data_IF_986599600240
#
_entry.id   IF_986599600240
#
_cell.length_a   1.000
_cell.length_b   1.000
_cell.length_c   1.000
_cell.angle_alpha   90.00
_cell.angle_beta   90.00
_cell.angle_gamma   90.00
#
_symmetry.space_group_name_H-M   'P 1'
#
loop_
_entity.id
_entity.type
_entity.pdbx_description
1 polymer ?
#
# COMPACT_ATOMS: atom_id res chain seq x y z
N UNK A 1 12.10 0.74 5.68
CA UNK A 1 10.95 -1.18 6.09
C UNK A 1 9.82 -0.52 6.34
N UNK A 2 9.10 0.70 7.52
CA UNK A 2 7.94 0.93 7.81
C UNK A 2 7.30 2.14 7.01
N UNK A 3 6.36 2.60 6.91
CA UNK A 3 5.64 3.52 6.36
C UNK A 3 5.27 4.62 7.37
N UNK A 4 5.29 5.80 7.18
CA UNK A 4 5.16 6.78 7.81
C UNK A 4 4.51 7.87 6.88
N UNK A 5 3.19 8.85 6.78
CA UNK A 5 2.55 9.58 6.32
C UNK A 5 3.49 10.77 5.68
N UNK A 6 4.16 11.67 6.12
CA UNK A 6 5.07 12.76 6.03
C UNK A 6 6.37 11.50 4.79
N UNK A 7 6.88 10.61 5.11
CA UNK A 7 7.77 9.81 4.11
C UNK A 7 6.62 8.79 2.46
N UNK A 8 5.58 8.82 2.69
CA UNK A 8 5.02 7.98 2.08
C UNK A 8 5.01 9.22 0.91
N UNK A 9 4.50 10.80 0.95
CA UNK A 9 4.37 11.69 0.12
C UNK A 9 5.82 11.09 -0.94
N UNK A 10 7.29 11.14 -0.44
CA UNK A 10 7.97 11.03 -1.64
C UNK A 10 7.47 9.65 -2.42
N UNK A 11 7.11 8.64 -2.35
CA UNK A 11 6.80 7.46 -3.09
C UNK A 11 5.91 7.75 -3.99
N UNK A 12 5.08 8.85 -3.80
CA UNK A 12 3.85 9.53 -4.67
C UNK A 12 4.57 10.20 -5.72
N UNK A 13 5.87 11.22 -5.31
CA UNK A 13 6.14 12.25 -6.22
C UNK A 13 7.07 11.44 -6.93
N UNK A 14 7.64 10.60 -6.29
CA UNK A 14 8.47 9.86 -7.71
C UNK A 14 7.61 8.76 -8.30
N UNK A 15 6.74 8.31 -8.24
CA UNK A 15 5.64 7.32 -8.83
C UNK A 15 5.14 8.64 -9.89
N UNK A 16 4.35 9.95 -9.67
CA UNK A 16 3.74 10.39 -10.45
C UNK A 16 5.15 11.45 -11.15
N UNK A 17 6.63 10.98 -11.01
CA UNK A 17 7.47 11.84 -12.21
C UNK A 17 7.75 10.65 -13.20
N UNK A 18 7.38 9.40 -12.55
CA UNK A 18 7.54 8.71 -13.97
C UNK A 18 6.33 8.49 -15.25
N UNK A 19 5.03 9.00 -14.18
CA UNK A 19 3.75 9.13 -15.06
C UNK A 19 3.86 10.36 -15.54
N UNK A 20 4.39 11.39 -15.20
CA UNK A 20 4.15 12.79 -16.16
C UNK A 20 5.72 12.58 -16.88
N UNK A 21 6.77 11.96 -17.07
CA UNK A 21 7.95 12.10 -18.19
C UNK A 21 8.36 10.73 -19.00
N UNK A 22 7.13 9.92 -18.61
CA UNK A 22 7.39 9.12 -19.61
C UNK A 22 7.07 8.56 -21.03
N UNK A 23 7.85 8.53 -22.14
CA UNK A 23 7.68 8.51 -23.16
C UNK A 23 7.64 6.91 -23.94
N UNK A 24 5.93 6.89 -24.16
CA UNK A 24 6.12 5.63 -24.57
C UNK A 24 4.60 4.81 -22.84
N UNK A 25 4.67 3.66 -22.99
CA UNK A 25 3.92 2.68 -21.91
C UNK A 25 4.76 3.06 -20.30
N UNK A 26 3.60 3.43 -19.76
CA UNK A 26 4.16 3.74 -18.29
C UNK A 26 4.75 2.08 -17.63
N UNK A 27 5.69 1.76 -17.07
CA UNK A 27 6.27 1.03 -16.31
C UNK A 27 5.50 0.47 -15.08
N UNK A 28 5.62 -0.39 -14.90
CA UNK A 28 5.06 -1.26 -13.53
C UNK A 28 5.26 0.02 -12.38
N UNK A 29 4.63 0.23 -11.28
CA UNK A 29 4.65 1.25 -10.43
C UNK A 29 3.89 0.68 -9.47
N UNK A 30 4.87 0.30 -8.40
CA UNK A 30 4.88 -0.63 -7.31
C UNK A 30 5.09 -0.31 -6.20
N UNK A 31 4.77 -0.88 -4.94
CA UNK A 31 5.53 -0.53 -3.33
C UNK A 31 5.71 -1.63 -2.90
N UNK A 32 7.02 -2.21 -2.06
CA UNK A 32 6.78 -3.45 -1.25
C UNK A 32 7.37 -2.93 -0.26
N UNK A 33 6.44 -3.26 0.97
CA UNK A 33 6.84 -3.19 2.44
C UNK A 33 6.32 -3.78 3.45
N UNK A 34 6.57 -3.64 5.29
CA UNK A 34 6.71 -4.78 5.66
C UNK A 34 5.91 -3.87 7.08
N UNK A 35 5.23 -2.51 6.55
CA UNK A 35 4.31 -1.97 7.52
C UNK A 35 3.33 -2.65 8.39
N UNK A 36 3.34 -3.34 9.46
CA UNK A 36 2.41 -4.11 10.51
C UNK A 36 0.58 -3.16 10.77
N UNK A 37 0.76 -2.17 10.50
CA UNK A 37 -0.45 -1.66 10.52
C UNK A 37 -1.22 -1.33 8.86
N UNK A 38 -2.54 -2.00 9.17
CA UNK A 38 -3.19 -1.37 7.53
C UNK A 38 -3.70 0.02 8.13
N UNK A 39 -3.74 0.62 8.89
CA UNK A 39 -4.27 2.21 8.38
C UNK A 39 -2.44 3.17 7.73
N UNK A 40 -1.71 2.85 8.16
CA UNK A 40 -0.04 3.05 7.65
C UNK A 40 0.10 2.41 6.22
N UNK A 41 -0.54 1.18 5.99
CA UNK A 41 -0.54 1.19 4.39
C UNK A 41 -1.61 1.09 3.62
N UNK A 42 -2.69 2.09 4.17
CA UNK A 42 -3.31 2.83 3.48
C UNK A 42 -3.38 4.13 2.90
N UNK A 43 -2.77 4.42 3.97
CA UNK A 43 -2.04 5.91 3.78
C UNK A 43 -0.97 5.87 2.10
N UNK A 44 -0.84 4.76 1.64
CA UNK A 44 0.07 4.90 0.33
C UNK A 44 -1.32 3.59 -0.63
N UNK A 45 -2.20 2.83 -0.14
CA UNK A 45 -2.72 2.15 -1.03
C UNK A 45 -3.84 2.64 -1.53
N UNK A 46 -4.92 3.57 -0.20
CA UNK A 46 -5.98 4.39 -0.67
C UNK A 46 -5.57 5.77 -1.43
N UNK A 47 -5.35 5.95 -2.82
CA UNK A 47 -4.78 6.84 -3.28
C UNK A 47 -5.40 6.89 -4.76
N UNK A 48 -5.23 7.89 -5.34
CA UNK A 48 -5.90 8.25 -7.04
C UNK A 48 -4.87 7.80 -8.31
N UNK A 49 -4.14 6.34 -7.87
CA UNK A 49 -4.03 5.91 -9.21
C UNK A 49 -2.14 6.22 -9.52
N UNK A 50 -1.25 6.62 -8.52
CA UNK A 50 -0.08 6.63 -8.85
C UNK A 50 0.55 5.87 -8.44
N UNK A 51 0.33 4.84 -7.58
CA UNK A 51 0.84 3.13 -7.44
C UNK A 51 -0.64 2.03 -8.15
N UNK A 52 0.10 1.21 -8.87
CA UNK A 52 -0.63 -0.02 -9.66
C UNK A 52 -1.03 -0.61 -8.34
N UNK A 53 -0.30 -1.13 -7.25
CA UNK A 53 -0.39 -1.81 -6.15
C UNK A 53 0.43 -1.81 -5.05
N UNK A 54 0.13 -2.16 -4.06
CA UNK A 54 1.19 -2.37 -2.83
C UNK A 54 1.56 -4.08 -2.60
N UNK A 55 3.25 -4.32 -2.55
CA UNK A 55 3.16 -5.59 -2.11
C UNK A 55 3.38 -5.77 -0.62
N UNK A 56 2.54 -6.22 0.36
CA UNK A 56 2.98 -6.62 1.76
C UNK A 56 3.91 -7.79 1.37
N UNK A 57 5.39 -7.49 2.55
CA UNK A 57 6.10 -9.17 2.63
C UNK A 57 5.64 -10.04 3.15
N UNK A 58 4.58 -9.84 4.03
CA UNK A 58 3.98 -11.20 5.18
C UNK A 58 2.46 -11.08 4.83
N UNK A 59 1.85 -11.21 4.27
CA UNK A 59 0.38 -10.65 4.16
C UNK A 59 -0.08 -11.54 4.55
N UNK A 60 -0.33 -13.01 4.32
CA UNK A 60 -0.77 -13.98 5.23
C UNK A 60 -0.45 -13.95 6.47
N UNK A 61 0.59 -13.89 7.11
CA UNK A 61 1.27 -13.53 8.57
C UNK A 61 0.62 -12.28 9.13
N UNK A 62 -0.08 -11.37 8.32
CA UNK A 62 -0.33 -9.91 8.86
C UNK A 62 -2.34 -10.15 9.03
N UNK A 63 -2.77 -10.93 8.51
CA UNK A 63 -4.03 -11.68 8.26
C UNK A 63 -4.44 -11.95 9.67
N UNK A 64 -3.91 -13.34 9.88
CA UNK A 64 -3.72 -13.95 10.91
C UNK A 64 -3.56 -12.87 12.10
N UNK A 65 -2.22 -12.72 12.02
CA UNK A 65 -1.88 -11.64 13.48
C UNK A 65 -3.27 -10.65 13.82
N UNK A 66 -3.88 -10.10 12.95
CA UNK A 66 -5.08 -9.04 12.85
C UNK A 66 -6.34 -10.54 13.63
N UNK A 67 -6.20 -11.30 12.83
CA UNK A 67 -7.30 -12.44 13.27
C UNK A 67 -7.03 -12.57 14.96
N UNK A 68 -5.81 -12.92 15.42
CA UNK A 68 -5.64 -13.24 16.17
C UNK A 68 -5.91 -12.65 17.50
N UNK A 69 -6.27 -11.04 17.30
CA UNK A 69 -6.10 -9.82 18.07
C UNK A 69 -7.79 -9.61 18.18
N UNK A 70 -8.34 -10.36 17.62
CA UNK A 70 -9.62 -10.00 17.11
C UNK A 70 -10.29 -8.17 17.07
N UNK A 71 -8.93 -8.09 15.85
CA UNK A 71 -10.14 -6.19 15.52
C UNK A 71 -10.52 -6.09 14.13
N UNK A 72 -11.41 -6.87 15.02
CA UNK A 72 -12.79 -6.34 13.19
C UNK A 72 -12.00 -5.23 12.28
N UNK A 73 -11.72 -4.00 13.08
CA UNK A 73 -11.68 -2.40 12.37
C UNK A 73 -10.23 -2.90 11.62
N UNK A 74 -9.33 -3.30 11.91
CA UNK A 74 -8.37 -3.56 11.07
C UNK A 74 -8.37 -4.21 10.01
N UNK A 75 -9.29 -5.38 9.94
CA UNK A 75 -9.49 -6.76 9.16
C UNK A 75 -10.34 -6.29 8.19
N UNK A 76 -11.00 -5.26 8.37
CA UNK A 76 -12.07 -4.86 7.35
C UNK A 76 -11.24 -3.75 6.62
N UNK A 77 -10.42 -2.92 7.43
CA UNK A 77 -9.98 -1.52 6.22
C UNK A 77 -8.28 -2.84 5.53
N UNK A 78 -7.90 -3.75 6.51
CA UNK A 78 -7.10 -4.63 5.26
C UNK A 78 -7.88 -5.19 4.18
N UNK A 79 -9.10 -5.62 4.22
CA UNK A 79 -9.95 -6.57 3.39
C UNK A 79 -10.28 -5.73 2.15
N UNK A 80 -10.86 -4.62 2.49
CA UNK A 80 -10.61 -3.39 1.89
C UNK A 80 -10.14 -3.10 0.45
N UNK A 81 -8.64 -3.26 1.43
CA UNK A 81 -7.61 -3.23 -0.10
C UNK A 81 -7.37 -3.98 -0.72
N UNK A 82 -6.99 -5.44 0.02
CA UNK A 82 -6.90 -6.44 -0.74
C UNK A 82 -8.45 -7.06 -1.65
N UNK A 83 -9.37 -6.78 -1.50
CA UNK A 83 -10.76 -6.69 -2.57
C UNK A 83 -10.59 -5.84 -3.51
N UNK A 84 -10.27 -4.39 -2.88
CA UNK A 84 -9.82 -3.13 -4.02
C UNK A 84 -8.80 -3.64 -5.25
N UNK A 85 -7.75 -4.04 -4.56
CA UNK A 85 -6.68 -4.70 -5.42
C UNK A 85 -5.55 -3.54 -5.55
N UNK A 86 -5.39 -3.17 -4.13
CA UNK A 86 -4.83 -2.07 -3.80
C UNK A 86 -3.07 -2.24 -3.46
#
# INVERSE_FOLDING_TARGET
WTIRSDRAQNTRSEALNLIRNRKGPLPHVVAVGGEPLPSRIAALAMGTGDLDCIYHFALAELQEAISEIDNQDRMDLLRTMIEGRR
#
